data_IF_697799770052
#
_entry.id   IF_697799770052
#
_cell.length_a   1.000
_cell.length_b   1.000
_cell.length_c   1.000
_cell.angle_alpha   90.00
_cell.angle_beta   90.00
_cell.angle_gamma   90.00
#
_symmetry.space_group_name_H-M   'P 1'
#
loop_
_entity.id
_entity.type
_entity.pdbx_description
1 polymer ?
#
# COMPACT_ATOMS: atom_id res chain seq x y z
N UNK A 1 -3.45 22.09 13.05
CA UNK A 1 -4.49 20.76 13.16
C UNK A 1 -4.71 20.14 11.35
N UNK A 2 -4.33 19.16 11.05
CA UNK A 2 -4.45 18.32 9.57
C UNK A 2 -5.90 17.61 9.64
N UNK A 3 -6.97 17.79 8.99
CA UNK A 3 -8.12 17.62 8.65
C UNK A 3 -7.93 15.97 8.89
N UNK A 4 -9.08 15.25 9.47
CA UNK A 4 -9.37 13.87 9.12
C UNK A 4 -8.97 12.86 7.52
N UNK A 5 -9.60 13.93 6.85
CA UNK A 5 -9.27 13.53 5.34
C UNK A 5 -7.57 13.46 4.74
N UNK A 6 -6.92 14.94 5.19
CA UNK A 6 -5.46 14.93 5.20
C UNK A 6 -4.59 13.90 5.83
N UNK A 7 -5.03 13.34 6.86
CA UNK A 7 -4.33 12.23 7.94
C UNK A 7 -4.68 10.90 7.26
N UNK A 8 -5.96 10.88 6.60
CA UNK A 8 -6.23 9.84 5.49
C UNK A 8 -5.48 9.54 4.54
N UNK A 9 -5.10 11.41 3.83
CA UNK A 9 -4.17 11.06 2.46
C UNK A 9 -2.90 10.66 2.73
N UNK A 10 -2.06 11.40 3.91
CA UNK A 10 -1.12 10.87 4.22
C UNK A 10 -0.56 9.65 4.31
N UNK A 11 -1.60 8.68 5.39
CA UNK A 11 -1.73 7.21 5.54
C UNK A 11 -1.34 7.03 3.95
N UNK A 12 -1.92 7.27 3.33
CA UNK A 12 -2.60 6.26 1.81
C UNK A 12 -1.15 6.22 1.06
N UNK A 13 -0.48 7.50 0.97
CA UNK A 13 0.79 8.19 0.42
C UNK A 13 1.90 7.20 1.46
N UNK A 14 2.00 7.22 2.82
CA UNK A 14 3.08 6.35 3.04
C UNK A 14 3.19 4.44 2.38
N UNK A 15 1.73 4.39 2.72
CA UNK A 15 1.34 2.63 2.38
C UNK A 15 1.64 2.74 0.70
N UNK A 16 1.55 3.73 -0.13
CA UNK A 16 1.52 3.31 -1.48
C UNK A 16 2.82 3.83 -2.06
N UNK A 17 4.03 4.30 -0.83
CA UNK A 17 5.55 4.10 -0.88
C UNK A 17 6.19 2.52 -0.81
N UNK A 18 5.24 2.16 0.39
CA UNK A 18 5.49 1.04 1.05
C UNK A 18 5.31 -0.09 -0.56
N UNK A 19 4.10 0.09 -0.98
CA UNK A 19 3.98 -0.55 -1.83
C UNK A 19 4.98 -0.65 -3.16
N UNK A 20 5.14 0.32 -3.74
CA UNK A 20 6.18 0.79 -4.48
C UNK A 20 7.35 0.13 -4.19
N UNK A 21 7.86 0.01 -2.89
CA UNK A 21 9.10 -0.54 -2.44
C UNK A 21 9.09 -1.88 -2.69
N UNK A 22 7.88 -2.95 -2.42
CA UNK A 22 7.72 -4.13 -1.83
C UNK A 22 7.41 -4.16 -4.06
N UNK A 23 7.24 -3.97 -4.41
CA UNK A 23 6.95 -4.19 -5.98
C UNK A 23 8.34 -4.04 -6.42
N UNK A 24 9.04 -3.28 -6.57
CA UNK A 24 10.63 -2.99 -6.87
C UNK A 24 11.24 -4.22 -6.50
N UNK A 25 11.17 -4.57 -4.57
CA UNK A 25 11.83 -5.58 -4.45
C UNK A 25 11.77 -7.31 -5.26
N UNK A 26 10.28 -7.14 -5.58
CA UNK A 26 9.44 -8.16 -6.30
C UNK A 26 9.68 -8.76 -7.83
N UNK A 27 10.15 -7.16 -8.71
CA UNK A 27 11.03 -7.10 -9.90
C UNK A 27 12.69 -7.68 -9.30
N UNK A 28 13.01 -6.84 -8.50
CA UNK A 28 14.32 -7.28 -8.81
C UNK A 28 14.90 -9.00 -8.42
N UNK A 29 13.97 -9.48 -7.08
CA UNK A 29 13.78 -11.21 -7.07
C UNK A 29 13.29 -11.39 -8.57
N UNK A 30 12.29 -11.35 -9.52
CA UNK A 30 11.82 -11.93 -10.59
C UNK A 30 12.97 -12.01 -11.49
N UNK A 31 14.15 -11.07 -11.52
CA UNK A 31 15.28 -10.92 -12.50
C UNK A 31 16.57 -11.73 -12.02
N UNK A 32 16.07 -11.90 -10.31
CA UNK A 32 17.79 -12.92 -10.28
C UNK A 32 17.64 -14.25 -10.59
N UNK A 33 19.05 -14.41 -11.29
CA UNK A 33 18.66 -16.00 -11.59
C UNK A 33 18.40 -17.24 -10.60
N UNK A 34 18.60 -17.04 -9.53
CA UNK A 34 18.34 -17.74 -8.18
C UNK A 34 17.09 -17.19 -7.81
N UNK A 35 16.00 -17.77 -8.21
CA UNK A 35 14.40 -17.17 -7.63
C UNK A 35 14.42 -18.23 -6.36
N UNK A 36 13.73 -17.50 -5.20
CA UNK A 36 13.65 -18.01 -4.25
C UNK A 36 12.07 -17.87 -4.34
N UNK A 37 11.53 -18.61 -4.26
CA UNK A 37 9.58 -18.73 -5.02
C UNK A 37 9.17 -18.50 -3.52
N UNK A 38 9.61 -19.12 -2.12
CA UNK A 38 8.67 -18.59 -0.65
C UNK A 38 8.47 -17.00 -0.87
N UNK A 39 10.10 -16.75 -1.07
CA UNK A 39 10.29 -14.91 -0.60
C UNK A 39 9.37 -14.56 -1.69
N UNK A 40 8.83 -14.31 -3.24
CA UNK A 40 8.00 -14.38 -3.94
C UNK A 40 7.04 -13.76 -3.51
N UNK A 41 6.26 -15.33 -2.89
CA UNK A 41 4.81 -15.21 -2.14
C UNK A 41 4.92 -14.49 -0.71
N UNK A 42 5.85 -14.46 -0.44
CA UNK A 42 5.34 -13.67 0.78
C UNK A 42 5.47 -12.04 0.20
N UNK A 43 5.98 -11.90 -0.79
CA UNK A 43 5.89 -10.38 -1.14
C UNK A 43 4.92 -9.76 -1.68
N UNK A 44 4.09 -10.96 -3.02
CA UNK A 44 2.91 -10.70 -3.04
C UNK A 44 1.90 -10.48 -1.91
N UNK A 45 1.86 -11.66 -0.80
CA UNK A 45 1.19 -11.35 0.22
C UNK A 45 0.96 -10.10 0.94
N UNK A 46 2.17 -9.21 0.67
CA UNK A 46 2.24 -7.75 1.59
C UNK A 46 1.81 -7.00 0.71
N UNK A 47 2.68 -7.18 -0.68
CA UNK A 47 1.54 -6.31 -1.62
C UNK A 47 -0.27 -6.26 -1.39
N UNK A 48 -0.08 -7.43 -1.13
CA UNK A 48 -1.89 -7.40 -1.33
C UNK A 48 -2.43 -7.02 -0.30
N UNK A 49 -1.86 -6.92 0.97
CA UNK A 49 -2.36 -6.52 2.19
C UNK A 49 -2.13 -5.15 2.47
N UNK A 50 -1.25 -4.24 1.69
CA UNK A 50 -0.80 -3.08 1.54
C UNK A 50 -1.96 -2.20 1.01
N UNK A 51 -2.44 -3.16 0.04
CA UNK A 51 -3.31 -3.12 -1.41
C UNK A 51 -4.89 -2.93 -0.95
N UNK A 52 -4.83 -3.28 0.38
CA UNK A 52 -6.15 -3.50 1.15
C UNK A 52 -6.15 -2.44 2.15
N UNK A 53 -5.21 -2.23 3.02
CA UNK A 53 -4.84 -0.68 3.86
C UNK A 53 -4.98 0.35 3.35
N UNK A 54 -4.51 0.67 1.86
CA UNK A 54 -4.76 2.15 0.70
C UNK A 54 -6.36 1.89 0.67
N UNK A 55 -7.06 1.05 0.69
CA UNK A 55 -8.50 0.73 0.03
C UNK A 55 -9.30 1.30 1.46
N UNK A 56 -9.03 0.66 2.60
CA UNK A 56 -9.39 1.11 3.58
C UNK A 56 -9.04 3.02 3.82
N UNK A 57 -7.60 2.89 4.07
CA UNK A 57 -7.57 4.26 4.10
C UNK A 57 -8.47 5.35 3.10
N UNK A 58 -8.25 5.19 1.88
CA UNK A 58 -9.18 5.64 0.99
C UNK A 58 -10.90 5.71 1.02
N UNK A 59 -11.69 4.70 1.77
CA UNK A 59 -12.22 4.69 1.78
C UNK A 59 -12.89 5.85 3.17
N UNK A 60 -11.96 5.29 4.21
CA UNK A 60 -12.48 6.52 5.36
C UNK A 60 -12.00 7.86 4.90
N UNK A 61 -11.26 8.47 4.25
CA UNK A 61 -11.36 9.11 3.31
C UNK A 61 -12.67 9.66 2.43
N UNK A 62 -13.21 9.23 2.10
CA UNK A 62 -14.05 9.42 0.99
C UNK A 62 -15.42 9.71 2.20
N UNK A 63 -15.42 8.90 3.96
CA UNK A 63 -16.36 8.79 4.35
C UNK A 63 -16.53 10.38 5.46
N UNK A 64 -15.02 10.61 5.41
CA UNK A 64 -14.98 11.86 6.09
C UNK A 64 -15.27 13.21 5.20
N UNK A 65 -15.41 12.88 3.80
CA UNK A 65 -15.40 14.08 2.89
C UNK A 65 -17.01 14.14 2.91
N UNK A 66 -17.83 13.18 2.74
CA UNK A 66 -19.30 12.85 2.36
C UNK A 66 -19.86 13.37 3.96
N UNK A 67 -19.15 12.77 5.07
CA UNK A 67 -20.00 13.52 6.07
C UNK A 67 -19.78 15.06 6.73
N UNK A 68 -18.45 15.75 5.42
CA UNK A 68 -18.23 17.71 5.80
C UNK A 68 -19.01 17.80 4.81
N UNK A 69 -19.66 17.24 3.65
CA UNK A 69 -20.54 17.67 2.59
C UNK A 69 -21.88 17.71 2.85
#
# INVERSE_FOLDING_TARGET
>A
MTSPVDDALARAEQLLRSLDEKRSALERLAAADDVDGDAAVDLITELADLARQIEAELTRARGSADANG
#
